data_IF_574437762734
#
_entry.id   IF_574437762734
#
_cell.length_a   1.000
_cell.length_b   1.000
_cell.length_c   1.000
_cell.angle_alpha   90.00
_cell.angle_beta   90.00
_cell.angle_gamma   90.00
#
_symmetry.space_group_name_H-M   'P 1'
#
loop_
_entity.id
_entity.type
_entity.pdbx_description
1 polymer ?
#
# COMPACT_ATOMS: atom_id res chain seq x y z
N UNK A 1 37.92 -17.25 16.67
CA UNK A 1 37.57 -15.60 16.58
C UNK A 1 37.37 -15.56 15.34
N UNK A 2 37.48 -15.75 14.28
CA UNK A 2 37.16 -15.59 12.93
C UNK A 2 35.79 -15.93 12.56
N UNK A 3 35.35 -16.98 12.95
CA UNK A 3 33.71 -16.92 12.67
C UNK A 3 32.95 -15.70 13.47
N UNK A 4 33.15 -15.94 14.45
CA UNK A 4 32.14 -14.77 15.25
C UNK A 4 32.25 -13.20 14.98
N UNK A 5 33.89 -13.01 14.47
CA UNK A 5 33.83 -11.64 13.65
C UNK A 5 32.89 -11.39 11.84
N UNK A 6 33.12 -12.55 11.38
CA UNK A 6 32.18 -12.57 10.64
C UNK A 6 30.65 -12.63 10.66
N UNK A 7 30.69 -13.38 11.48
CA UNK A 7 28.59 -13.43 11.83
C UNK A 7 28.38 -11.89 12.27
N UNK A 8 29.06 -11.51 13.05
CA UNK A 8 29.04 -10.13 13.85
C UNK A 8 28.37 -9.00 12.63
N UNK A 9 29.74 -8.76 11.49
CA UNK A 9 29.78 -7.99 10.47
C UNK A 9 28.18 -8.29 9.51
N UNK A 10 27.89 -9.23 9.49
CA UNK A 10 27.08 -9.74 8.75
C UNK A 10 25.31 -9.40 9.31
N UNK A 11 25.78 -9.96 10.50
CA UNK A 11 24.39 -9.03 11.36
C UNK A 11 23.83 -7.48 11.32
N UNK A 12 25.22 -6.56 10.86
CA UNK A 12 25.37 -5.47 11.14
C UNK A 12 25.15 -4.84 9.76
N UNK A 13 25.05 -5.61 8.92
CA UNK A 13 24.73 -5.17 7.46
C UNK A 13 23.54 -5.37 6.87
N UNK A 14 22.91 -6.06 7.26
CA UNK A 14 21.46 -7.30 7.35
C UNK A 14 20.60 -6.21 7.15
N UNK A 15 20.41 -5.26 8.13
CA UNK A 15 19.02 -3.99 8.02
C UNK A 15 19.38 -2.96 6.94
N UNK A 16 20.45 -2.90 6.32
CA UNK A 16 20.62 -1.75 5.18
C UNK A 16 20.31 -2.25 4.32
N UNK A 17 19.99 -3.55 4.04
CA UNK A 17 19.25 -3.94 2.64
C UNK A 17 17.60 -4.55 2.62
N UNK A 18 17.02 -3.62 4.08
CA UNK A 18 15.52 -3.94 3.88
C UNK A 18 15.34 -2.45 3.00
N UNK A 19 15.26 -2.76 1.66
CA UNK A 19 14.39 -1.88 1.15
C UNK A 19 12.80 -1.75 1.52
N UNK A 20 12.36 -0.21 1.95
CA UNK A 20 11.56 -0.13 2.01
C UNK A 20 10.59 0.26 0.74
N UNK A 21 9.19 -0.16 0.89
CA UNK A 21 8.12 -0.12 0.17
C UNK A 21 8.23 1.72 -0.31
N UNK A 22 8.31 1.80 -2.18
CA UNK A 22 8.13 2.85 -2.53
C UNK A 22 6.73 3.71 -3.45
N UNK A 23 6.37 4.63 -2.83
CA UNK A 23 5.46 5.13 -3.09
C UNK A 23 5.14 6.65 -3.60
N UNK A 24 4.35 6.99 -4.36
CA UNK A 24 4.13 8.23 -4.51
C UNK A 24 2.97 9.21 -3.80
N UNK A 25 3.68 10.67 -3.40
CA UNK A 25 2.33 11.26 -2.48
C UNK A 25 2.28 12.41 -3.37
N UNK A 26 1.22 13.03 -2.54
CA UNK A 26 1.54 14.14 -3.41
C UNK A 26 1.74 15.53 -1.83
N UNK A 27 2.28 16.64 -2.10
CA UNK A 27 2.86 17.46 -1.36
C UNK A 27 1.33 18.20 -1.05
N UNK A 28 1.58 19.52 -0.06
CA UNK A 28 0.72 20.33 0.42
C UNK A 28 0.02 21.26 -0.79
N UNK A 29 0.66 21.29 -1.59
CA UNK A 29 0.82 22.11 -3.27
C UNK A 29 -0.12 21.36 -4.48
N UNK A 30 -0.08 20.15 -4.23
CA UNK A 30 -0.55 18.93 -5.03
C UNK A 30 0.72 18.18 -6.04
N UNK A 31 1.59 18.98 -5.65
CA UNK A 31 3.02 18.03 -6.51
C UNK A 31 3.06 17.05 -6.05
N UNK A 32 3.42 16.01 -7.00
CA UNK A 32 3.90 14.00 -7.03
C UNK A 32 5.10 14.01 -6.80
N UNK A 33 5.64 13.80 -5.71
CA UNK A 33 6.84 12.93 -5.35
C UNK A 33 7.30 11.27 -4.96
N UNK A 34 8.07 11.04 -4.98
CA UNK A 34 8.30 9.61 -4.49
C UNK A 34 8.85 9.61 -3.22
N UNK A 35 7.88 9.09 -2.50
CA UNK A 35 8.72 8.51 -0.88
C UNK A 35 9.08 6.92 -0.71
N UNK A 36 9.67 7.03 -0.09
CA UNK A 36 10.83 5.88 0.30
C UNK A 36 10.99 5.75 1.67
N UNK A 37 10.26 4.46 2.46
CA UNK A 37 10.70 4.76 3.91
C UNK A 37 10.33 2.79 4.20
N UNK A 38 10.93 2.38 5.65
CA UNK A 38 10.66 1.28 5.71
C UNK A 38 9.48 1.58 7.06
N UNK A 39 9.12 2.50 7.28
CA UNK A 39 8.11 3.27 8.07
C UNK A 39 6.66 2.89 7.23
N UNK A 40 6.80 2.68 6.11
CA UNK A 40 5.62 2.81 5.10
C UNK A 40 5.54 1.19 4.48
N UNK A 41 4.20 0.48 4.71
CA UNK A 41 3.65 -0.65 4.21
C UNK A 41 2.81 -0.55 2.92
N UNK A 42 2.07 0.36 3.05
CA UNK A 42 1.25 0.49 1.68
C UNK A 42 1.11 1.84 1.38
N UNK A 43 1.07 2.17 0.11
CA UNK A 43 0.77 3.54 -1.09
C UNK A 43 -0.90 3.32 -1.14
N UNK A 44 -1.16 4.11 -1.27
CA UNK A 44 -2.93 4.40 -1.06
C UNK A 44 -3.09 5.56 -2.07
N UNK A 45 -4.01 5.53 -2.88
CA UNK A 45 -5.03 6.49 -4.00
C UNK A 45 -6.55 6.72 -3.72
N UNK A 46 -6.48 7.64 -3.65
CA UNK A 46 -8.37 8.38 -3.73
C UNK A 46 -7.93 8.95 -5.09
N UNK A 47 -9.18 8.71 -6.07
CA UNK A 47 -8.97 8.67 -7.94
C UNK A 47 -9.52 10.35 -8.01
N UNK A 48 -9.14 10.92 -8.47
CA UNK A 48 -9.38 12.13 -9.50
C UNK A 48 -11.32 12.17 -9.79
N UNK A 49 -11.94 13.05 -9.75
CA UNK A 49 -13.42 12.58 -10.18
C UNK A 49 -13.96 13.99 -10.47
N UNK A 50 -14.63 14.47 -11.14
CA UNK A 50 -15.07 15.61 -11.95
C UNK A 50 -14.92 16.85 -11.17
N UNK A 51 -14.94 16.89 -9.82
CA UNK A 51 -15.34 17.86 -8.46
C UNK A 51 -14.30 17.97 -8.06
N UNK A 52 -13.20 16.83 -7.83
CA UNK A 52 -12.09 17.04 -6.74
C UNK A 52 -10.58 16.49 -7.51
N UNK A 53 -9.50 17.19 -6.87
CA UNK A 53 -8.40 16.30 -7.29
C UNK A 53 -7.95 15.08 -6.17
N UNK A 54 -7.71 14.46 -7.36
CA UNK A 54 -6.94 13.04 -6.42
C UNK A 54 -6.21 13.35 -5.67
N UNK A 55 -5.59 12.22 -4.97
CA UNK A 55 -4.40 11.95 -3.92
C UNK A 55 -3.92 10.91 -3.99
N UNK A 56 -2.58 10.83 -4.05
CA UNK A 56 -2.07 9.91 -3.47
C UNK A 56 -1.28 9.52 -2.61
N UNK A 57 -0.89 8.64 -1.47
CA UNK A 57 0.07 8.82 -0.06
C UNK A 57 0.46 7.72 0.08
N UNK A 58 1.65 7.77 0.69
CA UNK A 58 1.72 6.50 1.75
C UNK A 58 1.51 6.40 3.13
N UNK A 59 1.63 4.92 3.51
CA UNK A 59 0.57 4.57 4.50
C UNK A 59 1.64 3.74 5.16
N UNK A 60 1.60 4.28 6.73
CA UNK A 60 2.43 3.77 8.22
C UNK A 60 1.77 3.56 8.59
N UNK A 61 1.94 2.88 9.97
CA UNK A 61 1.47 2.30 11.40
C UNK A 61 0.94 3.37 11.78
N UNK A 62 0.84 4.36 11.93
CA UNK A 62 0.01 5.85 12.21
C UNK A 62 -1.44 5.65 11.57
N UNK A 63 -1.58 5.37 10.58
CA UNK A 63 -3.04 5.51 9.82
C UNK A 63 -3.94 4.71 10.88
N UNK A 64 -5.38 5.38 11.04
CA UNK A 64 -6.22 4.43 11.94
C UNK A 64 -6.90 3.17 11.42
N UNK A 65 -6.75 3.46 10.02
CA UNK A 65 -7.15 2.29 9.19
C UNK A 65 -6.10 1.20 8.84
N UNK A 66 -4.71 1.26 9.71
CA UNK A 66 -3.37 0.52 9.09
C UNK A 66 -3.76 -1.22 9.56
N UNK A 67 -4.46 -1.23 10.31
CA UNK A 67 -4.06 -2.49 11.24
C UNK A 67 -5.55 -3.74 10.20
N UNK A 68 -6.98 -2.38 9.56
CA UNK A 68 -7.36 -3.39 8.63
C UNK A 68 -6.59 -3.72 7.44
N UNK A 69 -5.79 -2.80 7.09
CA UNK A 69 -4.77 -3.39 5.61
C UNK A 69 -4.02 -4.60 6.16
N UNK A 70 -3.51 -4.53 7.18
CA UNK A 70 -2.28 -5.61 7.52
C UNK A 70 -3.51 -6.70 7.38
N UNK A 71 -4.34 -7.08 8.20
CA UNK A 71 -5.24 -7.91 8.62
C UNK A 71 -5.70 -8.68 6.77
N UNK A 72 -6.06 -8.00 6.08
CA UNK A 72 -6.58 -8.03 4.88
C UNK A 72 -4.96 -8.62 4.03
N UNK A 73 -4.48 -7.92 4.08
CA UNK A 73 -3.09 -8.42 2.86
C UNK A 73 -2.68 -9.49 3.41
N UNK A 74 -2.29 -9.75 4.95
CA UNK A 74 -1.97 -10.66 5.68
C UNK A 74 -2.48 -12.05 5.51
N UNK A 75 -4.03 -12.01 4.89
CA UNK A 75 -4.47 -13.53 4.56
C UNK A 75 -3.71 -13.94 3.35
N UNK A 76 -3.11 -15.52 4.04
CA UNK A 76 -2.41 -15.80 3.10
C UNK A 76 -3.15 -17.31 2.82
N UNK A 77 -3.46 -17.44 1.62
CA UNK A 77 -3.85 -18.92 0.58
C UNK A 77 -2.74 -19.38 -0.44
N UNK A 78 -2.76 -20.18 -0.86
CA UNK A 78 -1.90 -20.87 -1.54
C UNK A 78 -2.52 -20.75 -3.43
N UNK A 79 -3.91 -19.99 -3.24
CA UNK A 79 -4.18 -20.22 -4.37
C UNK A 79 -4.64 -18.85 -4.98
N UNK A 80 -4.40 -18.08 -3.88
CA UNK A 80 -5.24 -16.56 -4.22
C UNK A 80 -4.11 -15.38 -3.40
N UNK A 81 -3.69 -14.05 -3.32
CA UNK A 81 -3.38 -13.45 -2.46
C UNK A 81 -3.98 -11.55 -3.00
N UNK A 82 -4.03 -10.89 -1.68
CA UNK A 82 -4.98 -9.79 -1.98
C UNK A 82 -4.00 -8.66 -2.32
N UNK A 83 -3.95 -8.13 -3.67
CA UNK A 83 -2.86 -7.29 -4.09
C UNK A 83 -3.51 -5.76 -4.23
N UNK A 84 -4.85 -5.57 -4.06
CA UNK A 84 -5.05 -4.35 -3.46
C UNK A 84 -6.45 -4.81 -2.79
N UNK A 85 -6.63 -3.00 -2.29
CA UNK A 85 -8.03 -3.20 -1.44
C UNK A 85 -8.63 -1.75 -1.87
N UNK A 86 -10.16 -1.86 -1.69
CA UNK A 86 -10.19 -0.62 -2.44
C UNK A 86 -11.98 -0.08 -0.99
N UNK A 87 -11.53 0.66 -0.74
CA UNK A 87 -13.32 1.14 0.21
C UNK A 87 -13.82 2.64 -0.57
N UNK A 88 -15.19 2.52 -0.20
CA UNK A 88 -16.39 3.51 -0.08
C UNK A 88 -16.29 3.82 1.07
N UNK A 89 -16.14 5.34 1.22
CA UNK A 89 -15.87 5.86 2.79
C UNK A 89 -17.30 6.98 2.73
N UNK A 90 -18.41 6.56 3.43
CA UNK A 90 -19.23 7.38 3.62
C UNK A 90 -18.70 8.67 4.82
N UNK A 91 -18.75 10.10 5.01
CA UNK A 91 -18.40 10.56 5.76
C UNK A 91 -20.06 11.57 6.21
N UNK A 92 -20.73 11.05 7.08
CA UNK A 92 -21.71 11.82 7.95
C UNK A 92 -21.38 13.26 7.98
N UNK A 93 -21.66 14.18 7.99
CA UNK A 93 -20.86 15.53 9.17
C UNK A 93 -22.01 15.92 9.66
N UNK A 94 -23.26 15.53 8.87
CA UNK A 94 -25.05 16.24 9.35
C UNK A 94 -24.83 16.17 11.10
N UNK A 95 -24.38 15.49 11.71
CA UNK A 95 -24.43 15.18 13.25
C UNK A 95 -24.03 15.97 13.88
N UNK A 96 -22.94 16.81 13.54
CA UNK A 96 -22.39 17.92 14.40
C UNK A 96 -22.61 19.34 13.42
N UNK A 97 -22.66 18.74 12.35
CA UNK A 97 -22.73 20.50 11.03
C UNK A 97 -24.10 20.17 10.07
N UNK A 98 -25.09 20.50 10.47
CA UNK A 98 -26.25 20.32 10.32
C UNK A 98 -26.38 20.85 8.98
N UNK A 99 -25.36 21.64 8.24
CA UNK A 99 -25.27 22.40 7.07
C UNK A 99 -24.54 21.66 6.07
N UNK A 100 -23.23 20.68 6.57
CA UNK A 100 -22.81 20.33 5.76
C UNK A 100 -23.20 18.74 5.22
N UNK A 101 -23.24 18.50 3.96
CA UNK A 101 -23.42 17.64 3.13
C UNK A 101 -22.92 15.95 3.66
N UNK A 102 -23.30 15.01 3.20
CA UNK A 102 -23.04 13.54 3.53
C UNK A 102 -21.92 13.79 2.31
N UNK A 103 -20.49 13.26 2.77
CA UNK A 103 -19.45 13.02 1.14
C UNK A 103 -18.88 11.87 1.07
N UNK A 104 -18.80 11.13 0.15
CA UNK A 104 -18.38 10.37 -0.27
C UNK A 104 -16.46 10.12 -0.60
N UNK A 105 -15.92 9.53 -0.19
CA UNK A 105 -14.46 9.07 -0.63
C UNK A 105 -14.32 7.90 -1.02
N UNK A 106 -13.62 7.75 -1.96
CA UNK A 106 -13.45 6.36 -2.78
C UNK A 106 -11.77 6.28 -2.72
N UNK A 107 -11.03 5.28 -1.65
CA UNK A 107 -9.88 5.33 -1.95
C UNK A 107 -8.96 3.46 -1.95
N UNK A 108 -8.66 3.53 -2.30
CA UNK A 108 -7.33 2.34 -2.74
C UNK A 108 -6.36 1.99 -2.09
N UNK A 109 -5.86 0.80 -1.59
CA UNK A 109 -4.49 0.55 -1.33
C UNK A 109 -4.02 -0.15 -1.58
N UNK A 110 -2.69 -0.45 -1.96
CA UNK A 110 -1.41 -1.48 -2.43
C UNK A 110 -0.24 -1.71 -1.74
N UNK A 111 -0.21 -2.95 -1.86
CA UNK A 111 1.33 -3.36 -1.05
C UNK A 111 2.55 -4.04 -1.89
N UNK A 112 2.10 -3.01 -2.90
CA UNK A 112 4.17 -2.96 -4.17
C UNK A 112 4.16 -1.94 -4.46
N UNK A 113 5.21 -2.13 -4.91
CA UNK A 113 6.15 -0.37 -5.65
C UNK A 113 5.45 0.37 -6.28
N UNK A 114 5.31 1.61 -5.91
CA UNK A 114 4.68 2.14 -7.11
C UNK A 114 3.29 2.15 -7.81
N UNK A 115 1.99 1.24 -6.97
CA UNK A 115 1.39 0.65 -7.44
C UNK A 115 0.22 1.79 -7.53
N UNK A 116 0.45 3.45 -7.23
CA UNK A 116 -0.47 4.00 -6.91
C UNK A 116 0.03 5.12 -8.18
N UNK A 117 0.43 4.75 -9.22
CA UNK A 117 0.59 5.88 -9.97
C UNK A 117 0.09 6.22 -10.89
N UNK A 118 -1.60 5.49 -11.09
CA UNK A 118 -2.66 6.19 -12.04
C UNK A 118 -3.01 7.41 -11.35
N UNK A 119 -3.83 7.89 -12.16
CA UNK A 119 -4.32 9.22 -11.42
C UNK A 119 -5.70 8.89 -11.68
N UNK A 120 -6.39 7.87 -12.19
CA UNK A 120 -7.97 7.71 -12.47
C UNK A 120 -8.29 6.15 -12.09
N UNK A 121 -9.40 5.90 -11.44
CA UNK A 121 -9.83 4.50 -10.85
C UNK A 121 -9.32 3.90 -11.80
N UNK A 122 -10.02 3.68 -13.04
CA UNK A 122 -10.23 2.67 -14.60
C UNK A 122 -8.49 2.57 -14.95
N UNK A 123 -7.84 3.43 -14.37
CA UNK A 123 -6.30 3.21 -15.14
C UNK A 123 -6.02 2.08 -13.50
N UNK A 124 -5.61 2.56 -12.85
CA UNK A 124 -5.69 1.85 -10.83
C UNK A 124 -5.96 0.44 -11.05
N UNK A 125 -7.29 0.08 -11.48
CA UNK A 125 -7.85 -0.92 -11.57
C UNK A 125 -6.81 -2.16 -12.96
N UNK A 126 -6.77 -1.23 -14.04
CA UNK A 126 -6.15 -2.11 -14.80
C UNK A 126 -4.57 -2.32 -14.94
N UNK A 127 -4.06 -1.37 -14.05
CA UNK A 127 -2.53 -1.23 -13.99
C UNK A 127 -2.49 -2.75 -12.79
N UNK A 128 -2.90 -2.89 -11.83
CA UNK A 128 -3.52 -3.74 -11.15
C UNK A 128 -3.40 -5.23 -11.33
N UNK A 129 -4.66 -5.12 -12.59
CA UNK A 129 -4.90 -6.49 -13.66
C UNK A 129 -3.29 -6.74 -13.87
N UNK A 130 -2.96 -5.85 -15.10
CA UNK A 130 -1.65 -6.17 -15.67
C UNK A 130 -0.43 -6.60 -14.77
N UNK A 131 -0.26 -5.66 -12.99
CA UNK A 131 0.64 -5.80 -13.01
C UNK A 131 0.52 -7.80 -11.92
N UNK A 132 -0.36 -7.94 -11.82
CA UNK A 132 -0.98 -9.57 -11.23
C UNK A 132 -0.72 -10.31 -12.07
N UNK A 133 -0.85 -10.67 -13.42
CA UNK A 133 -0.55 -11.72 -14.08
C UNK A 133 0.51 -11.48 -15.15
N UNK A 134 1.57 -10.46 -14.65
CA UNK A 134 3.08 -10.32 -14.80
C UNK A 134 3.68 -11.23 -13.17
N UNK A 135 2.80 -11.05 -12.44
CA UNK A 135 3.55 -11.76 -10.95
C UNK A 135 2.84 -13.56 -11.14
N UNK A 136 1.99 -13.75 -11.36
CA UNK A 136 1.98 -15.05 -11.57
C UNK A 136 2.37 -16.06 -12.35
N UNK A 137 3.68 -14.96 -13.48
CA UNK A 137 4.23 -15.49 -14.24
C UNK A 137 5.91 -15.36 -13.43
N UNK A 138 6.17 -15.00 -11.86
CA UNK A 138 7.01 -15.33 -10.48
C UNK A 138 6.31 -15.89 -9.54
N UNK A 139 5.12 -17.01 -9.83
CA UNK A 139 5.08 -18.11 -8.41
C UNK A 139 6.46 -18.47 -7.89
N UNK A 140 6.62 -17.72 -6.44
CA UNK A 140 7.54 -17.97 -5.31
C UNK A 140 7.09 -19.67 -5.02
N UNK A 141 7.60 -20.66 -5.16
CA UNK A 141 7.92 -21.92 -4.72
C UNK A 141 7.69 -22.01 -3.02
N UNK A 142 6.60 -21.61 -2.53
CA UNK A 142 6.04 -21.57 -1.24
C UNK A 142 6.06 -23.13 -0.90
N UNK A 143 7.07 -23.33 -0.13
CA UNK A 143 7.54 -24.61 0.81
C UNK A 143 6.41 -24.69 1.95
N UNK A 144 5.50 -25.70 1.91
CA UNK A 144 4.39 -25.91 2.60
C UNK A 144 5.15 -26.45 4.14
N UNK A 145 5.77 -25.18 5.17
CA UNK A 145 6.49 -26.07 6.60
C UNK A 145 6.38 -24.93 7.30
N UNK A 146 5.17 -24.60 7.76
CA UNK A 146 4.83 -24.22 9.05
C UNK A 146 3.17 -24.23 9.62
N UNK A 147 2.76 -25.12 9.57
CA UNK A 147 1.17 -25.45 10.38
C UNK A 147 1.80 -25.87 11.81
N UNK A 148 1.56 -24.45 12.56
CA UNK A 148 1.61 -25.19 14.26
C UNK A 148 0.90 -24.29 14.74
#
# INVERSE_FOLDING_TARGET
MAVAIVLSILVIYLPIMARGLVCYENDDSGNVHTVNGTKYRFCGIIPATTSRQGRLFALGEENDYFPTYEKTFGVTDSYYRVVTVCMLEEFQFGRHYPKMRTEFIFRCVCNFDLCNAESTFSEYLNAIKITSTMNDSKAVDIVPDRLI
#
